data_IF_987560282371
#
_entry.id   IF_987560282371
#
_cell.length_a   1.000
_cell.length_b   1.000
_cell.length_c   1.000
_cell.angle_alpha   90.00
_cell.angle_beta   90.00
_cell.angle_gamma   90.00
#
_symmetry.space_group_name_H-M   'P 1'
#
loop_
_entity.id
_entity.type
_entity.pdbx_description
1 polymer ?
#
# COMPACT_ATOMS: atom_id res chain seq x y z
N UNK A 1 30.03 38.72 8.39
CA UNK A 1 28.75 39.43 8.01
C UNK A 1 29.16 39.96 6.94
N UNK A 2 27.41 39.59 6.42
CA UNK A 2 26.89 40.33 4.75
C UNK A 2 25.93 39.16 4.55
N UNK A 3 24.47 40.06 4.32
CA UNK A 3 23.07 39.49 3.85
C UNK A 3 23.15 40.80 3.20
N UNK A 4 21.89 40.66 2.37
CA UNK A 4 21.38 40.14 1.03
C UNK A 4 20.82 40.80 -0.11
N UNK A 5 20.57 39.85 -1.18
CA UNK A 5 19.20 40.60 -2.45
C UNK A 5 20.30 40.32 -3.76
N UNK A 6 19.24 39.74 -5.02
CA UNK A 6 18.01 39.99 -4.87
C UNK A 6 17.43 38.62 -6.04
N UNK A 7 16.30 38.65 -6.31
CA UNK A 7 15.81 37.16 -7.22
C UNK A 7 15.57 37.95 -8.55
N UNK A 8 15.69 37.30 -9.96
CA UNK A 8 14.91 37.03 -10.93
C UNK A 8 15.51 36.76 -12.16
N UNK A 9 15.10 35.88 -12.80
CA UNK A 9 15.31 34.84 -14.17
C UNK A 9 15.32 33.58 -14.81
N UNK A 10 13.93 33.04 -15.28
CA UNK A 10 13.62 32.26 -15.80
C UNK A 10 14.81 31.96 -16.93
N UNK A 11 14.91 30.16 -17.22
CA UNK A 11 14.54 29.52 -17.89
C UNK A 11 14.69 28.17 -17.37
N UNK A 12 13.39 26.92 -17.92
CA UNK A 12 13.58 25.48 -17.81
C UNK A 12 14.58 24.91 -17.97
N UNK A 13 15.25 24.08 -16.94
CA UNK A 13 15.27 22.54 -17.89
C UNK A 13 14.43 21.31 -17.21
N UNK A 14 13.60 20.86 -17.96
CA UNK A 14 13.38 19.77 -17.59
C UNK A 14 14.11 18.92 -16.63
N UNK A 15 13.36 18.19 -15.44
CA UNK A 15 13.82 17.61 -14.84
C UNK A 15 12.80 15.91 -14.67
N UNK A 16 12.30 15.00 -15.67
CA UNK A 16 11.81 13.88 -15.63
C UNK A 16 13.03 13.01 -14.54
N UNK A 17 12.78 12.48 -14.06
CA UNK A 17 12.89 11.15 -13.11
C UNK A 17 12.33 10.75 -11.75
N UNK A 18 11.52 9.63 -11.40
CA UNK A 18 11.31 8.39 -10.64
C UNK A 18 11.29 8.98 -9.12
N UNK A 19 10.15 8.75 -8.96
CA UNK A 19 10.01 8.54 -6.99
C UNK A 19 9.27 6.63 -6.97
N UNK A 20 10.11 5.75 -6.69
CA UNK A 20 9.21 5.02 -6.07
C UNK A 20 9.85 4.75 -4.40
N UNK A 21 8.99 4.85 -3.58
CA UNK A 21 8.95 4.38 -1.62
C UNK A 21 9.45 5.64 -1.52
N UNK A 22 9.02 5.92 0.05
CA UNK A 22 8.71 7.06 0.66
C UNK A 22 9.11 7.33 2.13
N UNK A 23 9.39 8.68 2.46
CA UNK A 23 10.41 9.30 3.18
C UNK A 23 10.53 10.55 4.07
N UNK A 24 10.84 11.16 5.01
CA UNK A 24 10.42 12.66 5.66
C UNK A 24 12.13 13.07 5.78
N UNK A 25 12.45 14.06 5.82
CA UNK A 25 13.85 14.66 6.32
C UNK A 25 13.36 15.16 7.71
N UNK A 26 13.95 15.17 8.79
CA UNK A 26 14.12 15.69 10.41
C UNK A 26 15.16 16.88 10.44
N UNK A 27 15.38 17.77 11.17
CA UNK A 27 16.97 18.42 11.83
C UNK A 27 16.98 18.06 13.20
N UNK A 28 17.94 17.53 13.46
CA UNK A 28 18.37 17.05 15.13
C UNK A 28 18.41 18.56 16.25
N UNK A 29 16.92 19.31 16.34
CA UNK A 29 16.72 20.09 17.19
C UNK A 29 15.42 19.40 17.84
N UNK A 30 15.50 18.79 19.23
CA UNK A 30 14.32 18.13 20.06
C UNK A 30 12.77 17.70 19.25
N UNK A 31 12.79 16.55 19.00
CA UNK A 31 11.15 15.72 18.91
C UNK A 31 10.06 16.98 19.84
N UNK A 32 9.81 17.68 19.21
CA UNK A 32 8.41 17.87 20.07
C UNK A 32 7.39 18.57 18.69
N UNK A 33 6.11 17.89 18.89
CA UNK A 33 5.18 18.33 17.76
C UNK A 33 5.15 16.85 16.21
N UNK A 34 3.90 16.38 16.26
CA UNK A 34 2.63 15.91 15.21
C UNK A 34 3.27 14.78 14.13
N UNK A 35 2.61 13.62 14.62
CA UNK A 35 2.46 12.79 13.24
C UNK A 35 1.16 12.02 13.31
N UNK A 36 -0.20 12.28 12.77
CA UNK A 36 -1.48 11.77 12.57
C UNK A 36 -1.17 10.83 12.02
N UNK A 37 -1.60 9.31 12.02
CA UNK A 37 -2.03 8.78 11.19
C UNK A 37 -3.64 7.95 11.18
N UNK A 38 -4.63 8.64 10.60
CA UNK A 38 -6.23 8.11 10.71
C UNK A 38 -5.49 6.98 9.09
N UNK A 39 -5.81 6.12 9.52
CA UNK A 39 -5.15 4.90 8.41
C UNK A 39 -5.98 4.74 7.14
N UNK A 40 -6.28 5.05 6.41
CA UNK A 40 -6.39 5.00 4.99
C UNK A 40 -5.11 5.20 3.72
N UNK A 41 -4.25 5.38 4.36
CA UNK A 41 -3.22 5.70 3.55
C UNK A 41 -2.52 4.46 3.07
N UNK A 42 -2.77 3.73 1.79
CA UNK A 42 -1.93 3.46 0.74
C UNK A 42 -0.17 4.31 0.92
N UNK A 43 0.67 4.38 -0.07
CA UNK A 43 1.91 4.95 0.10
C UNK A 43 1.23 6.19 -0.30
N UNK A 44 0.73 6.73 -1.34
CA UNK A 44 -0.13 7.93 -1.82
C UNK A 44 -0.29 8.91 -0.49
N UNK A 45 -0.27 8.19 0.65
CA UNK A 45 -0.99 8.94 1.49
C UNK A 45 0.38 9.88 2.80
N UNK A 46 1.58 9.46 2.53
CA UNK A 46 2.43 9.66 3.53
C UNK A 46 2.67 11.05 3.50
N UNK A 47 3.17 11.56 1.60
CA UNK A 47 3.28 12.86 1.75
C UNK A 47 2.36 13.94 1.44
N UNK A 48 1.21 13.39 1.22
CA UNK A 48 0.04 13.97 1.36
C UNK A 48 -0.19 14.67 3.19
N UNK A 49 0.38 13.41 3.98
CA UNK A 49 -0.68 13.70 5.25
C UNK A 49 1.32 14.09 5.98
N UNK A 50 2.26 14.17 5.73
CA UNK A 50 3.34 15.61 5.94
C UNK A 50 3.19 16.51 5.60
N UNK A 51 2.74 17.04 4.16
CA UNK A 51 2.62 18.43 3.98
C UNK A 51 1.53 18.99 4.26
N UNK A 52 0.51 17.95 4.82
CA UNK A 52 -0.97 19.04 5.68
C UNK A 52 -0.40 19.32 6.87
N UNK A 53 0.34 18.50 7.48
CA UNK A 53 0.76 18.69 8.88
C UNK A 53 1.65 20.37 8.87
N UNK A 54 2.73 20.66 7.71
CA UNK A 54 3.15 21.79 7.39
C UNK A 54 4.10 21.93 9.02
N UNK A 55 4.80 21.31 9.70
CA UNK A 55 5.48 21.35 10.63
C UNK A 55 6.97 22.05 10.35
N UNK A 56 7.12 22.93 10.78
CA UNK A 56 8.78 23.43 10.94
C UNK A 56 10.06 22.43 11.14
N UNK A 57 9.77 21.21 11.69
CA UNK A 57 10.67 20.64 12.14
C UNK A 57 10.86 19.32 11.43
N UNK A 58 9.83 18.77 10.47
CA UNK A 58 10.14 17.86 9.50
C UNK A 58 9.39 18.69 8.31
N UNK A 59 10.44 17.79 6.84
CA UNK A 59 9.67 18.12 5.43
C UNK A 59 9.73 16.54 4.85
N UNK A 60 8.44 16.29 3.91
CA UNK A 60 8.70 15.24 3.08
C UNK A 60 10.12 15.60 1.98
N UNK A 61 11.26 14.45 1.79
CA UNK A 61 11.88 14.61 1.02
C UNK A 61 12.39 13.83 -0.36
N UNK A 62 11.19 13.10 -0.64
CA UNK A 62 11.71 12.29 -2.01
C UNK A 62 11.82 10.58 -1.55
N UNK A 63 12.14 10.26 -2.45
CA UNK A 63 12.86 8.54 -2.44
C UNK A 63 13.67 8.20 -1.84
N UNK A 64 13.32 7.64 -0.85
CA UNK A 64 14.46 6.74 -0.34
C UNK A 64 15.69 6.02 -1.34
N UNK A 65 15.55 5.72 -2.42
CA UNK A 65 16.58 5.56 -3.03
C UNK A 65 17.37 6.06 -3.87
N UNK A 66 17.19 7.75 -3.99
CA UNK A 66 17.05 8.54 -4.31
C UNK A 66 18.92 9.06 -3.29
N UNK A 67 18.95 8.75 -2.30
CA UNK A 67 19.61 9.16 -1.51
C UNK A 67 20.84 8.07 -1.33
N UNK A 68 22.45 8.72 -0.80
CA UNK A 68 23.42 7.80 -0.69
C UNK A 68 23.59 6.81 0.39
N UNK A 69 23.19 5.49 0.56
CA UNK A 69 22.95 4.73 1.69
C UNK A 69 23.65 5.00 2.37
N UNK A 70 25.04 5.43 2.78
CA UNK A 70 25.52 5.52 3.92
C UNK A 70 25.50 7.01 4.34
N UNK A 71 24.59 7.36 4.12
CA UNK A 71 24.43 9.13 4.46
C UNK A 71 24.18 9.04 6.04
N UNK A 72 24.54 10.15 6.69
CA UNK A 72 24.14 10.29 8.01
C UNK A 72 23.64 11.91 8.43
N UNK A 73 22.57 11.46 6.94
CA UNK A 73 21.98 13.16 7.38
C UNK A 73 20.74 12.50 8.43
N UNK A 74 19.57 12.97 9.10
CA UNK A 74 18.69 12.78 9.93
C UNK A 74 17.21 12.48 8.91
N UNK A 75 17.27 10.84 8.68
CA UNK A 75 15.89 10.78 7.68
C UNK A 75 15.23 10.02 8.67
N UNK A 76 14.11 9.83 8.71
CA UNK A 76 13.10 8.67 8.86
C UNK A 76 12.78 8.18 7.87
N UNK A 77 12.58 7.31 7.78
CA UNK A 77 12.69 5.63 6.72
C UNK A 77 11.24 5.02 7.08
N UNK A 78 10.03 5.41 6.18
CA UNK A 78 8.73 4.78 6.64
C UNK A 78 9.32 3.29 4.86
N UNK A 79 9.02 2.24 5.78
CA UNK A 79 9.04 1.16 4.84
C UNK A 79 7.76 0.16 5.24
N UNK A 80 7.22 -0.25 3.92
CA UNK A 80 6.07 -0.63 3.41
C UNK A 80 6.42 -1.83 3.33
N UNK A 81 6.27 -2.56 4.04
CA UNK A 81 6.89 -3.94 3.36
C UNK A 81 5.76 -5.57 3.99
N UNK A 82 4.75 -5.80 3.02
CA UNK A 82 4.52 -5.65 1.44
C UNK A 82 4.16 -4.26 1.21
N UNK A 83 5.00 -3.71 0.22
CA UNK A 83 4.47 -2.51 -0.18
C UNK A 83 3.27 -2.55 -1.28
N UNK A 84 2.88 -0.99 -1.33
CA UNK A 84 2.23 -0.60 -2.21
C UNK A 84 2.70 0.55 -3.14
N UNK A 85 2.51 0.54 -4.48
CA UNK A 85 1.39 -0.40 -4.94
C UNK A 85 2.02 -1.81 -5.29
N UNK A 86 3.57 -2.31 -5.34
CA UNK A 86 3.95 -3.52 -6.47
C UNK A 86 3.99 -4.58 -5.22
N UNK A 87 3.81 -4.85 -4.10
CA UNK A 87 3.53 -5.75 -3.08
C UNK A 87 4.89 -6.47 -2.59
N UNK A 88 5.83 -6.03 -3.21
CA UNK A 88 7.31 -6.25 -2.73
C UNK A 88 7.82 -5.89 -1.21
N UNK A 89 8.56 -7.13 -0.62
CA UNK A 89 8.98 -7.14 0.81
C UNK A 89 10.38 -5.57 0.81
N UNK A 90 9.67 -4.62 0.77
CA UNK A 90 11.52 -3.59 1.35
C UNK A 90 11.51 -3.71 2.45
N UNK A 91 12.95 -3.76 2.63
CA UNK A 91 14.22 -3.31 3.59
C UNK A 91 14.55 -2.02 3.25
N UNK A 92 14.76 -1.40 4.59
CA UNK A 92 15.80 -0.61 5.08
C UNK A 92 16.79 -0.22 3.76
N UNK A 93 16.81 0.96 3.13
CA UNK A 93 17.62 1.52 2.64
C UNK A 93 19.06 1.72 2.63
N UNK A 94 18.89 2.69 3.67
CA UNK A 94 19.66 3.11 4.76
C UNK A 94 20.75 1.88 5.36
N UNK A 95 22.10 1.99 5.44
CA UNK A 95 22.96 1.12 6.19
C UNK A 95 22.96 1.90 7.75
N UNK A 96 23.01 3.27 8.06
CA UNK A 96 23.71 3.84 9.30
C UNK A 96 22.44 4.56 10.23
N UNK A 97 21.11 4.80 9.43
CA UNK A 97 19.89 4.92 9.99
C UNK A 97 19.18 3.98 10.35
N UNK A 98 18.98 3.95 11.67
CA UNK A 98 17.90 2.96 12.48
C UNK A 98 16.47 3.35 12.68
N UNK A 99 16.41 4.70 12.88
CA UNK A 99 14.83 5.58 12.89
C UNK A 99 14.08 4.90 12.10
N UNK A 100 13.73 3.63 11.42
CA UNK A 100 12.89 2.94 11.14
C UNK A 100 11.50 3.24 11.42
N UNK A 101 10.27 3.41 11.08
CA UNK A 101 9.27 3.22 10.90
C UNK A 101 8.71 1.58 10.07
N UNK A 102 8.48 0.42 9.83
CA UNK A 102 7.96 -0.21 9.39
C UNK A 102 5.96 -0.51 9.45
N UNK A 103 5.89 -0.34 7.68
CA UNK A 103 3.67 -0.10 7.71
C UNK A 103 4.14 -1.81 7.35
N UNK A 104 3.29 -2.41 8.05
CA UNK A 104 3.00 -3.84 7.65
C UNK A 104 1.50 -4.29 7.72
N UNK A 105 1.03 -3.28 7.09
CA UNK A 105 -0.56 -3.16 6.94
C UNK A 105 -0.49 -4.24 6.71
N UNK A 106 -0.08 -4.76 5.22
CA UNK A 106 -0.29 -6.09 4.60
C UNK A 106 0.51 -7.09 4.62
N UNK A 107 1.56 -7.17 5.90
CA UNK A 107 2.33 -8.37 6.29
C UNK A 107 1.63 -9.15 7.09
N UNK A 108 0.28 -10.49 6.22
CA UNK A 108 -0.46 -10.67 6.82
C UNK A 108 -0.46 -12.26 6.05
N UNK A 109 -0.94 -13.29 5.94
CA UNK A 109 -0.71 -14.67 5.61
C UNK A 109 -1.36 -14.82 4.07
N UNK A 110 -2.35 -13.96 4.16
CA UNK A 110 -3.20 -13.67 2.69
C UNK A 110 -2.48 -13.16 1.55
N UNK A 111 -1.68 -12.06 1.83
CA UNK A 111 -0.56 -11.74 0.62
C UNK A 111 0.10 -11.99 1.02
N UNK A 112 1.09 -12.58 1.72
CA UNK A 112 2.91 -12.76 1.65
C UNK A 112 2.86 -14.11 2.69
N UNK A 113 4.03 -14.49 2.00
CA UNK A 113 4.63 -16.14 3.35
C UNK A 113 5.13 -15.05 4.58
N UNK A 114 4.78 -15.82 5.51
CA UNK A 114 5.17 -15.40 7.08
C UNK A 114 6.51 -16.03 7.11
N UNK A 115 7.24 -15.72 6.83
CA UNK A 115 8.76 -16.11 6.58
C UNK A 115 9.35 -16.34 7.96
N UNK A 116 9.24 -15.27 8.85
CA UNK A 116 9.68 -14.82 10.04
C UNK A 116 8.64 -14.13 10.86
N UNK A 117 8.74 -13.99 12.01
CA UNK A 117 8.08 -12.52 13.22
C UNK A 117 9.09 -11.87 12.89
N UNK A 118 8.08 -10.45 12.32
CA UNK A 118 8.62 -9.27 12.08
C UNK A 118 9.14 -8.56 13.72
N UNK A 119 10.06 -8.31 13.81
CA UNK A 119 11.35 -7.61 14.75
C UNK A 119 11.90 -5.90 14.32
N UNK A 120 10.94 -5.14 14.24
CA UNK A 120 11.45 -3.72 14.31
C UNK A 120 11.28 -2.59 15.00
N UNK A 121 11.77 -1.70 14.89
CA UNK A 121 11.59 -0.32 16.22
C UNK A 121 10.34 -0.01 16.73
N UNK A 122 9.89 0.30 15.55
CA UNK A 122 8.42 0.51 15.37
C UNK A 122 7.82 -0.03 14.00
N UNK A 123 6.71 -0.55 14.69
CA UNK A 123 5.72 -1.68 13.65
C UNK A 123 4.16 -1.32 13.21
N UNK A 124 4.10 -1.35 12.15
CA UNK A 124 2.71 -0.20 12.24
C UNK A 124 1.67 -1.41 11.71
N UNK A 125 0.38 -1.31 12.05
CA UNK A 125 -0.69 -2.31 11.64
C UNK A 125 -1.72 -2.17 11.81
N UNK A 126 -2.40 -2.51 11.34
CA UNK A 126 -4.12 -2.03 10.59
C UNK A 126 -5.20 -3.60 10.70
N UNK A 127 -6.23 -2.98 11.35
CA UNK A 127 -7.64 -4.29 11.31
C UNK A 127 -8.26 -3.91 9.65
N UNK A 128 -8.01 -3.09 8.92
CA UNK A 128 -8.48 -2.62 7.67
C UNK A 128 -8.23 -3.85 6.39
N UNK A 129 -6.77 -4.32 6.64
CA UNK A 129 -6.06 -4.87 6.03
C UNK A 129 -5.58 -6.12 6.05
N UNK A 130 -6.08 -6.65 7.78
CA UNK A 130 -6.23 -7.91 8.00
C UNK A 130 -7.30 -8.74 7.94
N UNK A 131 -8.41 -8.04 8.43
CA UNK A 131 -9.63 -8.51 8.66
C UNK A 131 -10.92 -7.75 7.45
N UNK A 132 -10.60 -6.73 7.17
CA UNK A 132 -11.37 -6.08 6.12
C UNK A 132 -12.52 -5.16 6.61
N UNK A 133 -12.14 -4.86 8.04
CA UNK A 133 -12.81 -4.03 8.91
C UNK A 133 -12.53 -2.68 8.56
N UNK A 134 -12.72 -1.82 7.47
CA UNK A 134 -12.16 -0.90 7.29
C UNK A 134 -12.75 0.86 8.21
N UNK A 135 -13.94 0.26 7.57
CA UNK A 135 -14.84 1.76 8.30
C UNK A 135 -14.65 1.33 10.00
N UNK A 136 -13.98 0.40 10.76
CA UNK A 136 -14.01 0.23 12.22
C UNK A 136 -12.67 1.67 12.56
N UNK A 137 -11.87 2.42 11.52
CA UNK A 137 -10.74 3.19 11.50
C UNK A 137 -9.44 2.87 12.57
N UNK A 138 -9.22 1.23 12.77
CA UNK A 138 -8.59 0.98 13.99
C UNK A 138 -7.12 0.35 13.64
N UNK A 139 -6.05 0.78 13.95
CA UNK A 139 -4.78 0.58 13.17
C UNK A 139 -3.79 0.23 15.09
N UNK A 140 -2.57 -0.08 15.38
CA UNK A 140 -1.78 -0.29 15.78
C UNK A 140 -0.85 -0.32 16.32
N UNK A 141 0.56 -0.15 17.36
CA UNK A 141 1.63 0.50 16.67
C UNK A 141 2.53 -0.58 17.93
N UNK A 142 3.42 -1.39 17.04
CA UNK A 142 4.22 -2.07 17.88
C UNK A 142 5.58 -1.11 18.24
N UNK A 143 5.82 -0.56 19.29
CA UNK A 143 7.42 0.21 19.45
C UNK A 143 7.89 -0.33 20.61
N UNK A 144 9.32 -0.54 20.47
CA UNK A 144 10.52 -1.04 21.35
C UNK A 144 10.87 0.46 22.22
N UNK A 145 10.90 1.04 21.41
CA UNK A 145 11.39 3.09 22.55
C UNK A 145 10.41 2.97 23.37
N UNK A 146 10.49 2.74 24.68
CA UNK A 146 9.26 3.91 25.82
C UNK A 146 9.04 5.00 25.48
N UNK A 147 10.28 5.85 24.73
CA UNK A 147 9.93 7.18 25.07
C UNK A 147 9.62 7.45 23.62
N UNK A 148 9.77 6.95 22.62
CA UNK A 148 9.07 7.02 21.35
C UNK A 148 7.71 6.77 21.85
N UNK A 149 7.35 5.44 22.11
CA UNK A 149 5.95 5.08 22.28
C UNK A 149 4.83 6.45 23.71
N UNK A 150 5.88 6.55 24.37
CA UNK A 150 5.06 7.71 25.34
C UNK A 150 4.63 8.91 24.10
N UNK A 151 5.61 9.50 23.49
CA UNK A 151 5.34 9.90 22.42
C UNK A 151 4.11 10.04 21.76
N UNK A 152 4.04 9.08 21.23
CA UNK A 152 3.00 8.60 20.25
C UNK A 152 1.58 8.48 21.01
N UNK A 153 1.40 8.45 21.94
CA UNK A 153 -0.04 8.29 23.31
C UNK A 153 -0.14 9.69 23.40
N UNK A 154 1.12 10.39 24.00
CA UNK A 154 0.45 11.78 23.86
C UNK A 154 -0.30 12.46 22.88
N UNK A 155 0.45 12.60 21.81
CA UNK A 155 -0.21 12.67 20.43
C UNK A 155 -1.19 12.76 20.03
N UNK A 156 -1.51 11.40 20.27
CA UNK A 156 -2.87 10.67 19.80
C UNK A 156 -4.36 11.59 20.83
N UNK A 157 -3.77 11.26 22.26
CA UNK A 157 -4.74 12.52 23.66
C UNK A 157 -4.63 13.53 23.03
N UNK A 158 -3.82 14.53 22.66
CA UNK A 158 -3.83 16.14 22.10
C UNK A 158 -4.75 16.21 20.96
N UNK A 159 -4.65 14.91 20.02
CA UNK A 159 -5.12 14.89 18.50
C UNK A 159 -6.88 14.74 18.39
N UNK A 160 -6.69 13.57 19.34
CA UNK A 160 -8.17 12.77 18.85
C UNK A 160 -9.37 12.34 20.37
N UNK A 161 -8.29 12.45 21.44
CA UNK A 161 -8.79 12.80 22.96
C UNK A 161 -8.74 10.79 23.15
N UNK A 162 -7.73 9.97 22.09
CA UNK A 162 -7.96 8.89 22.07
C UNK A 162 -8.33 8.22 20.81
N UNK A 163 -9.21 7.09 20.84
CA UNK A 163 -9.75 6.07 19.59
C UNK A 163 -11.17 6.03 20.16
N UNK A 164 -12.11 5.73 19.49
CA UNK A 164 -13.28 5.14 19.97
C UNK A 164 -13.00 3.88 20.02
N UNK A 165 -14.19 4.09 21.66
CA UNK A 165 -14.58 2.61 22.38
C UNK A 165 -15.14 1.57 21.37
N UNK A 166 -15.82 2.18 20.90
CA UNK A 166 -17.26 1.61 20.08
C UNK A 166 -15.44 0.50 19.07
N UNK A 167 -15.27 1.43 18.31
CA UNK A 167 -14.12 0.50 17.52
C UNK A 167 -12.89 -0.36 17.98
N UNK A 168 -12.49 0.05 19.07
CA UNK A 168 -12.03 -0.88 20.35
C UNK A 168 -12.52 -2.14 20.14
N UNK A 169 -13.56 -1.69 20.60
CA UNK A 169 -14.59 -3.02 20.53
C UNK A 169 -15.11 -3.93 20.07
N UNK A 170 -14.87 -3.41 19.13
CA UNK A 170 -15.33 -4.32 17.70
C UNK A 170 -14.32 -4.49 17.52
N UNK A 171 -12.94 -4.27 17.13
CA UNK A 171 -11.72 -4.80 16.61
C UNK A 171 -11.17 -6.18 17.37
N UNK A 172 -10.98 -5.31 18.59
CA UNK A 172 -10.94 -6.79 20.17
C UNK A 172 -12.19 -8.18 20.05
N UNK A 173 -13.26 -7.57 19.52
CA UNK A 173 -14.31 -8.91 19.22
C UNK A 173 -13.88 -9.93 18.23
N UNK A 174 -13.76 -8.70 16.95
CA UNK A 174 -13.14 -9.25 15.25
C UNK A 174 -11.81 -10.04 15.56
N UNK A 175 -10.79 -9.37 16.24
CA UNK A 175 -9.76 -10.54 16.60
C UNK A 175 -9.80 -11.87 17.35
N UNK A 176 -10.55 -11.44 18.30
CA UNK A 176 -10.57 -12.65 19.82
C UNK A 176 -11.37 -14.17 18.58
N UNK A 177 -12.43 -13.63 17.37
CA UNK A 177 -12.99 -14.75 17.16
C UNK A 177 -12.29 -14.68 15.76
N UNK A 178 -11.38 -14.19 15.44
CA UNK A 178 -9.76 -14.33 14.45
C UNK A 178 -9.29 -15.65 15.31
N UNK A 179 -8.24 -15.24 16.46
CA UNK A 179 -7.94 -15.98 17.17
C UNK A 179 -8.32 -16.92 17.64
N UNK A 180 -9.72 -17.49 17.79
CA UNK A 180 -10.27 -18.25 18.71
C UNK A 180 -10.57 -19.57 17.29
N UNK A 181 -10.50 -19.09 16.33
CA UNK A 181 -10.94 -19.88 14.91
C UNK A 181 -9.26 -20.60 14.61
N UNK A 182 -8.10 -20.43 15.41
CA UNK A 182 -6.96 -21.18 15.10
C UNK A 182 -6.48 -22.16 16.31
N UNK A 183 -7.40 -21.73 17.37
CA UNK A 183 -6.55 -22.46 18.82
C UNK A 183 -7.19 -24.05 18.23
N UNK A 184 -7.36 -25.06 19.09
CA UNK A 184 -7.95 -26.68 18.82
C UNK A 184 -9.25 -26.88 18.48
N UNK A 185 -9.60 -27.17 17.71
CA UNK A 185 -11.16 -27.32 17.57
C UNK A 185 -12.24 -26.23 16.85
N UNK A 186 -11.40 -25.12 16.47
CA UNK A 186 -11.55 -24.07 15.78
C UNK A 186 -12.34 -23.98 14.40
N UNK A 187 -12.94 -23.87 14.19
CA UNK A 187 -14.45 -24.12 12.99
C UNK A 187 -13.48 -22.94 11.78
N UNK A 188 -13.27 -21.65 11.70
CA UNK A 188 -13.03 -20.68 10.83
C UNK A 188 -11.41 -20.60 10.95
N UNK A 189 -10.84 -20.33 9.79
CA UNK A 189 -9.25 -19.91 9.45
C UNK A 189 -9.62 -18.57 8.34
N UNK A 190 -9.66 -17.40 9.36
CA UNK A 190 -9.95 -16.62 8.46
C UNK A 190 -8.84 -16.24 7.21
N UNK A 191 -7.58 -16.39 8.09
CA UNK A 191 -6.34 -16.02 6.48
C UNK A 191 -6.38 -17.53 5.85
N UNK A 192 -6.54 -18.08 5.51
CA UNK A 192 -6.62 -19.44 5.03
C UNK A 192 -7.97 -19.67 4.03
N UNK A 193 -8.77 -19.01 4.35
CA UNK A 193 -9.76 -18.94 3.49
C UNK A 193 -9.66 -17.35 2.60
N UNK A 194 -8.81 -16.16 3.08
CA UNK A 194 -8.32 -15.09 2.48
C UNK A 194 -7.27 -14.94 1.24
N UNK A 195 -6.59 -16.71 1.81
CA UNK A 195 -5.11 -16.95 0.67
C UNK A 195 -6.24 -17.84 -0.18
N UNK A 196 -7.12 -18.71 -0.37
CA UNK A 196 -7.69 -19.32 -0.92
C UNK A 196 -8.36 -18.35 -2.10
N UNK A 197 -9.16 -17.25 -1.60
CA UNK A 197 -9.61 -16.34 -2.23
C UNK A 197 -8.81 -15.61 -3.12
N UNK A 198 -7.68 -15.05 -2.46
CA UNK A 198 -6.46 -14.21 -3.45
C UNK A 198 -5.73 -15.13 -4.04
N UNK A 199 -5.56 -16.44 -4.09
CA UNK A 199 -4.90 -17.02 -5.02
C UNK A 199 -5.38 -17.40 -6.27
N UNK A 200 -7.51 -17.92 -6.15
CA UNK A 200 -7.99 -17.46 -7.21
C UNK A 200 -8.38 -16.25 -8.23
N UNK A 201 -8.17 -15.49 -7.42
CA UNK A 201 -8.11 -14.08 -7.97
C UNK A 201 -6.72 -13.52 -8.80
N UNK A 202 -5.84 -14.08 -8.14
CA UNK A 202 -4.50 -13.67 -8.69
C UNK A 202 -3.90 -14.90 -10.20
N UNK A 203 -4.52 -15.89 -10.08
CA UNK A 203 -4.42 -17.48 -11.23
C UNK A 203 -5.25 -16.89 -12.29
N UNK A 204 -6.40 -16.06 -12.09
CA UNK A 204 -7.74 -15.37 -13.57
C UNK A 204 -7.08 -14.57 -13.78
N UNK A 205 -6.33 -13.40 -13.31
CA UNK A 205 -5.56 -12.16 -13.77
C UNK A 205 -4.45 -12.78 -14.30
N UNK A 206 -3.30 -13.43 -13.91
CA UNK A 206 -2.40 -13.78 -14.64
C UNK A 206 -2.82 -14.75 -16.21
N UNK A 207 -3.73 -15.48 -15.89
CA UNK A 207 -4.37 -15.81 -16.95
C UNK A 207 -4.85 -15.09 -18.11
N UNK A 208 -5.14 -13.64 -17.73
CA UNK A 208 -6.23 -13.14 -18.46
C UNK A 208 -4.94 -11.99 -18.82
N UNK A 209 -4.09 -12.18 -18.57
CA UNK A 209 -2.74 -10.88 -18.50
C UNK A 209 -2.00 -11.65 -19.62
N UNK A 210 -1.12 -12.89 -19.55
CA UNK A 210 -1.02 -13.73 -20.56
C UNK A 210 -1.65 -13.87 -21.89
N UNK A 211 -2.80 -13.82 -21.81
CA UNK A 211 -3.49 -14.36 -23.10
C UNK A 211 -3.76 -12.88 -23.97
N UNK A 212 -3.74 -12.18 -23.32
CA UNK A 212 -3.83 -10.10 -23.79
C UNK A 212 -2.37 -9.98 -24.31
N UNK A 213 -1.55 -10.12 -23.23
CA UNK A 213 -0.31 -9.04 -24.05
C UNK A 213 -0.32 -7.45 -23.94
N UNK A 214 -0.94 -6.99 -24.08
CA UNK A 214 -0.86 -5.62 -23.67
C UNK A 214 -0.11 -5.61 -22.24
N UNK A 215 -0.62 -6.07 -21.32
CA UNK A 215 0.15 -5.60 -20.21
C UNK A 215 1.24 -6.60 -19.36
N UNK A 216 1.90 -5.84 -18.77
CA UNK A 216 3.04 -7.09 -17.79
C UNK A 216 2.77 -6.53 -16.23
N UNK A 217 2.74 -7.68 -15.72
CA UNK A 217 2.64 -7.44 -14.25
C UNK A 217 4.16 -6.93 -13.52
N UNK A 218 4.55 -6.38 -12.41
CA UNK A 218 5.91 -6.49 -11.54
C UNK A 218 6.22 -8.19 -11.37
N UNK A 219 8.08 -8.54 -11.23
CA UNK A 219 7.92 -9.68 -10.96
C UNK A 219 8.04 -9.58 -9.27
N UNK A 220 7.31 -10.74 -9.31
CA UNK A 220 7.39 -11.07 -7.74
C UNK A 220 8.42 -11.97 -7.14
N UNK A 221 8.91 -11.83 -6.06
CA UNK A 221 9.67 -13.32 -5.38
C UNK A 221 9.06 -14.38 -5.48
N UNK A 222 9.97 -15.66 -6.07
CA UNK A 222 9.85 -16.97 -6.10
C UNK A 222 9.14 -17.45 -4.59
N UNK A 223 8.09 -18.59 -5.13
CA UNK A 223 7.05 -18.87 -3.48
C UNK A 223 8.68 -19.08 -2.59
N UNK A 224 7.73 -18.81 -1.14
CA UNK A 224 8.84 -19.19 0.18
C UNK A 224 8.27 -20.03 1.17
N UNK A 225 8.93 -20.65 2.15
CA UNK A 225 7.81 -21.41 3.24
C UNK A 225 7.39 -20.52 3.91
N UNK A 226 5.67 -20.83 4.28
CA UNK A 226 5.33 -19.66 5.23
C UNK A 226 5.27 -20.59 6.39
N UNK A 227 5.59 -20.23 7.63
CA UNK A 227 5.54 -20.63 8.93
C UNK A 227 3.99 -20.84 9.53
N UNK A 228 3.58 -20.22 8.79
CA UNK A 228 1.86 -19.72 9.58
C UNK A 228 0.95 -20.59 8.50
N UNK A 229 1.50 -20.72 7.65
CA UNK A 229 0.40 -21.78 6.73
C UNK A 229 1.27 -23.54 6.76
N UNK A 230 2.99 -23.66 7.26
CA UNK A 230 3.14 -24.70 7.36
C UNK A 230 3.59 -25.37 5.62
N UNK A 231 3.66 -24.62 4.59
CA UNK A 231 3.78 -24.76 3.12
C UNK A 231 4.82 -23.68 2.25
N UNK A 232 4.78 -24.35 1.65
CA UNK A 232 5.30 -22.99 0.21
C UNK A 232 4.53 -22.10 -0.47
N UNK A 233 4.21 -21.07 -0.20
CA UNK A 233 3.77 -19.86 -0.38
C UNK A 233 4.21 -19.15 -1.74
N UNK A 234 2.96 -18.79 -2.15
CA UNK A 234 3.54 -17.25 -3.33
C UNK A 234 3.40 -15.88 -2.81
N UNK A 235 3.85 -15.03 -3.07
CA UNK A 235 3.46 -13.69 -3.15
C UNK A 235 2.05 -13.23 -3.85
N UNK A 236 0.84 -12.93 -3.19
CA UNK A 236 0.28 -12.47 -3.62
C UNK A 236 -0.71 -10.90 -3.20
N UNK A 237 -0.07 -10.29 -3.53
CA UNK A 237 -0.40 -8.89 -3.03
C UNK A 237 -2.08 -8.59 -3.08
N UNK A 238 -2.30 -7.57 -2.27
CA UNK A 238 -3.67 -6.35 -2.22
C UNK A 238 -4.15 -5.64 -3.79
N UNK A 239 -2.84 -6.13 -4.57
CA UNK A 239 -3.01 -5.25 -5.58
C UNK A 239 -2.41 -5.76 -6.55
N UNK A 240 -2.99 -5.74 -7.66
CA UNK A 240 -1.94 -5.45 -9.09
C UNK A 240 -1.44 -4.25 -9.25
N UNK A 241 -0.19 -4.32 -9.65
CA UNK A 241 0.47 -3.31 -10.13
C UNK A 241 0.97 -3.26 -11.77
N UNK A 242 0.38 -2.90 -12.22
CA UNK A 242 0.45 -3.28 -14.28
C UNK A 242 0.77 -2.17 -14.53
N UNK A 243 1.87 -2.81 -16.18
CA UNK A 243 2.40 -1.75 -16.42
C UNK A 243 1.60 -2.16 -17.86
N UNK A 244 1.18 -0.78 -18.65
CA UNK A 244 0.70 -0.75 -20.25
C UNK A 244 2.03 -0.91 -21.02
N UNK A 245 2.12 -2.19 -21.91
CA UNK A 245 3.30 -2.31 -22.87
C UNK A 245 2.61 -3.03 -24.10
N UNK A 246 1.12 -2.42 -24.51
CA UNK A 246 0.50 -2.79 -25.91
C UNK A 246 0.82 -1.59 -26.98
N UNK A 247 0.19 -1.82 -28.34
CA UNK A 247 1.11 -0.71 -29.27
C UNK A 247 0.34 0.68 -29.29
N UNK A 248 -0.75 0.96 -28.52
CA UNK A 248 -1.61 1.95 -28.67
C UNK A 248 -0.37 3.02 -27.99
N UNK A 249 -0.58 4.17 -28.36
CA UNK A 249 0.91 5.67 -27.49
C UNK A 249 -0.44 6.07 -26.15
N UNK A 250 -0.41 5.49 -25.65
CA UNK A 250 -0.87 5.51 -24.33
C UNK A 250 -0.25 6.45 -22.90
N UNK A 251 -0.42 7.83 -22.89
CA UNK A 251 0.32 8.16 -21.91
C UNK A 251 -0.07 8.18 -20.41
N UNK A 252 -1.73 8.00 -20.60
CA UNK A 252 -2.10 7.82 -19.10
C UNK A 252 -3.26 6.53 -18.61
N UNK A 253 -2.55 5.34 -19.02
CA UNK A 253 -3.35 4.22 -18.53
C UNK A 253 -4.47 4.62 -17.69
N UNK A 254 -4.62 5.21 -16.62
CA UNK A 254 -5.48 5.20 -15.95
C UNK A 254 -7.03 6.09 -16.40
N UNK A 255 -6.44 7.04 -17.08
CA UNK A 255 -7.57 7.52 -17.56
C UNK A 255 -8.08 6.91 -18.75
N UNK A 256 -7.53 6.18 -19.57
CA UNK A 256 -7.71 5.25 -20.82
C UNK A 256 -8.57 3.98 -19.98
N UNK A 257 -8.20 3.42 -19.36
CA UNK A 257 -9.19 2.16 -18.54
C UNK A 257 -10.21 2.78 -18.05
N UNK A 258 -10.61 4.15 -17.64
CA UNK A 258 -11.56 4.81 -17.28
C UNK A 258 -12.63 5.37 -18.35
N UNK A 259 -11.93 5.85 -19.38
CA UNK A 259 -13.01 6.31 -20.62
C UNK A 259 -12.84 5.31 -21.59
N UNK A 260 -12.69 4.26 -21.64
CA UNK A 260 -12.27 3.29 -22.81
C UNK A 260 -12.84 1.95 -22.45
N UNK A 261 -13.23 1.42 -21.02
CA UNK A 261 -13.41 0.33 -20.52
C UNK A 261 -14.15 0.37 -19.19
N UNK A 262 -14.36 1.85 -18.35
CA UNK A 262 -15.20 1.54 -17.29
C UNK A 262 -14.62 1.20 -16.32
N UNK A 263 -12.72 1.14 -16.33
CA UNK A 263 -12.56 0.59 -15.38
C UNK A 263 -11.99 1.56 -14.54
N UNK A 264 -12.35 2.28 -13.10
CA UNK A 264 -11.54 3.02 -12.12
C UNK A 264 -10.17 2.53 -11.59
N UNK A 265 -9.05 2.51 -11.22
CA UNK A 265 -7.77 2.52 -11.39
C UNK A 265 -6.96 4.13 -10.46
N UNK A 266 -5.87 3.19 -9.79
CA UNK A 266 -4.47 4.19 -9.55
C UNK A 266 -3.79 4.53 -10.07
N UNK A 267 -3.38 5.97 -10.73
CA UNK A 267 -2.33 6.24 -11.65
C UNK A 267 -0.88 5.84 -11.18
N UNK A 268 0.00 5.49 -11.28
CA UNK A 268 0.91 5.26 -11.12
C UNK A 268 1.91 6.49 -11.00
N UNK A 269 1.50 7.37 -11.27
CA UNK A 269 2.00 9.42 -10.99
C UNK A 269 1.96 9.76 -9.08
N UNK A 270 0.82 8.99 -8.93
CA UNK A 270 0.65 8.71 -7.16
C UNK A 270 1.39 7.71 -6.33
N UNK A 271 2.13 7.18 -7.09
CA UNK A 271 3.57 6.14 -6.71
C UNK A 271 4.61 6.61 -7.25
N UNK A 272 4.75 7.89 -7.34
CA UNK A 272 5.60 8.54 -8.55
C UNK A 272 6.38 7.65 -8.99
N UNK A 273 5.60 6.93 -9.83
CA UNK A 273 5.83 6.13 -11.34
C UNK A 273 5.26 6.66 -12.26
N UNK A 274 5.68 6.68 -13.46
CA UNK A 274 5.12 7.31 -14.65
C UNK A 274 3.86 6.57 -14.79
N UNK A 275 2.57 7.46 -15.69
CA UNK A 275 1.21 7.51 -16.55
C UNK A 275 0.97 6.02 -17.19
N UNK A 276 1.91 5.03 -17.72
CA UNK A 276 1.80 3.66 -17.58
C UNK A 276 1.75 3.12 -17.08
N UNK A 277 1.99 2.63 -15.81
CA UNK A 277 1.48 2.24 -14.76
C UNK A 277 0.16 2.26 -13.91
N UNK A 278 -0.39 1.85 -13.50
CA UNK A 278 -1.59 1.20 -12.59
C UNK A 278 -1.83 0.64 -12.00
N UNK A 279 -2.41 0.82 -10.63
CA UNK A 279 -2.63 -0.15 -9.01
C UNK A 279 -4.16 -0.34 -9.60
N UNK A 280 -4.62 -1.75 -9.67
CA UNK A 280 -6.18 -2.44 -9.46
C UNK A 280 -6.14 -3.17 -7.85
N UNK A 281 -7.07 -2.90 -7.30
CA UNK A 281 -7.79 -3.29 -6.18
C UNK A 281 -7.93 -5.16 -6.22
N UNK A 282 -7.49 -5.80 -5.96
CA UNK A 282 -7.71 -7.25 -5.64
C UNK A 282 -8.54 -7.50 -4.27
N UNK A 283 -8.88 -6.59 -3.47
CA UNK A 283 -9.87 -6.89 -2.36
C UNK A 283 -10.99 -7.20 -2.71
N UNK A 284 -11.33 -6.17 -3.71
CA UNK A 284 -12.99 -5.83 -3.81
C UNK A 284 -14.42 -7.04 -4.03
N UNK A 285 -15.58 -7.03 -3.79
CA UNK A 285 -16.39 -7.92 -4.09
C UNK A 285 -16.44 -8.39 -5.39
N UNK A 286 -16.56 -9.81 -5.73
CA UNK A 286 -16.88 -10.38 -6.74
C UNK A 286 -18.20 -10.15 -7.32
N UNK A 287 -18.90 -9.36 -7.94
CA UNK A 287 -20.26 -9.46 -8.14
C UNK A 287 -20.84 -10.17 -9.32
N UNK A 288 -20.98 -11.23 -8.85
CA UNK A 288 -21.33 -12.21 -10.11
C UNK A 288 -22.59 -11.76 -10.81
N UNK A 289 -23.19 -10.69 -10.58
CA UNK A 289 -24.68 -10.29 -11.30
C UNK A 289 -23.94 -9.36 -12.48
N UNK A 290 -22.75 -8.94 -12.53
CA UNK A 290 -22.21 -7.85 -13.56
C UNK A 290 -21.93 -9.28 -14.64
N UNK A 291 -21.69 -10.31 -14.60
CA UNK A 291 -21.11 -10.96 -15.79
C UNK A 291 -22.96 -11.66 -16.78
N UNK A 292 -23.66 -11.24 -15.94
CA UNK A 292 -24.92 -11.80 -16.31
C UNK A 292 -25.66 -10.93 -17.51
N UNK A 293 -25.31 -9.74 -17.09
CA UNK A 293 -25.50 -8.11 -17.89
C UNK A 293 -25.00 -8.19 -19.16
N UNK A 294 -23.75 -8.80 -19.03
CA UNK A 294 -23.21 -9.12 -20.54
C UNK A 294 -23.70 -10.20 -21.64
N UNK A 295 -23.58 -11.25 -20.84
CA UNK A 295 -24.30 -12.61 -21.77
C UNK A 295 -25.76 -11.69 -22.31
N UNK A 296 -26.29 -11.19 -21.66
CA UNK A 296 -27.59 -10.54 -22.36
C UNK A 296 -27.78 -9.31 -23.46
N UNK A 297 -26.30 -8.76 -23.21
CA UNK A 297 -25.90 -7.51 -24.22
C UNK A 297 -25.29 -8.17 -25.24
N UNK A 298 -24.55 -9.68 -25.27
CA UNK A 298 -24.19 -9.70 -26.65
C UNK A 298 -24.70 -10.76 -27.59
N UNK A 299 -26.06 -10.82 -27.12
CA UNK A 299 -27.12 -11.85 -27.51
C UNK A 299 -27.72 -11.29 -28.06
N UNK A 300 -28.12 -9.88 -27.47
CA UNK A 300 -29.21 -8.94 -28.96
C UNK A 300 -28.41 -8.47 -29.65
N UNK A 301 -26.63 -8.37 -30.12
CA UNK A 301 -26.52 -8.37 -31.34
C UNK A 301 -26.35 -9.07 -32.53
N UNK A 302 -26.64 -10.44 -32.37
CA UNK A 302 -26.64 -11.44 -33.02
C UNK A 302 -27.91 -11.45 -34.03
N UNK A 303 -28.93 -10.91 -33.77
CA UNK A 303 -30.56 -10.68 -35.02
C UNK A 303 -30.45 -9.09 -35.44
N UNK A 304 -29.33 -9.54 -36.52
CA UNK A 304 -29.68 -8.22 -37.59
C UNK A 304 -29.12 -8.50 -38.56
N UNK A 305 -29.57 -10.14 -39.16
CA UNK A 305 -29.57 -10.50 -40.87
C UNK A 305 -30.23 -9.25 -41.70
N UNK A 306 -29.17 -8.52 -42.69
CA UNK A 306 -30.53 -7.86 -43.68
C UNK A 306 -30.81 -8.98 -44.56
N UNK A 307 -32.50 -8.32 -44.83
CA UNK A 307 -33.13 -8.77 -45.71
C UNK A 307 -32.67 -8.30 -47.13
N UNK A 308 -32.56 -8.86 -48.14
CA UNK A 308 -32.17 -8.04 -49.55
C UNK A 308 -33.30 -7.11 -50.32
#
# INVERSE_FOLDING_TARGET
MCKPIKLGGHELHSYVSKVGSLRVKLSWKFINETLFVEQDSGSEGFPAATDVLQSALYKWAGDANSFDPHTTDPFIEVICSPNNPDGRLNTSVFKQITNNIHDLAYYWPQYTPITNAADYNIMLFSVSKSTGHAGSRLGWALVKDKEVARRMVQFVELGTIGVSKDSQLRAATVLRAVADGYEEGGDYKLFHFGRKVMTERWDRLRQVITANGAFSLSEYPTPAYCGFMGEETSHLPAFAWLKYEGNLDIEDTANFLRTEHNMLTRSGKHFGTDGKYVRISLLEHFDAAMLEDKEHDDAKQTIYTPRH
#
